data_IF_676817681855
#
_entry.id   IF_676817681855
#
_cell.length_a   1.000
_cell.length_b   1.000
_cell.length_c   1.000
_cell.angle_alpha   90.00
_cell.angle_beta   90.00
_cell.angle_gamma   90.00
#
_symmetry.space_group_name_H-M   'P 1'
#
loop_
_entity.id
_entity.type
_entity.pdbx_description
1 polymer ?
#
# COMPACT_ATOMS: atom_id res chain seq x y z
N UNK A 1 38.02 -9.28 4.17
CA UNK A 1 37.62 -9.58 3.10
C UNK A 1 35.77 -9.58 2.43
N UNK A 2 35.11 -10.57 2.55
CA UNK A 2 33.72 -10.96 2.37
C UNK A 2 32.97 -9.96 3.02
N UNK A 3 32.75 -8.78 4.29
CA UNK A 3 32.31 -7.62 3.94
C UNK A 3 32.31 -6.58 3.59
N UNK A 4 33.21 -6.06 2.59
CA UNK A 4 33.80 -5.13 1.12
C UNK A 4 33.22 -5.86 -0.30
N UNK A 5 33.27 -7.33 -0.13
CA UNK A 5 32.27 -7.46 -1.37
C UNK A 5 31.02 -7.24 -1.37
N UNK A 6 30.30 -7.44 -0.39
CA UNK A 6 29.01 -7.32 0.18
C UNK A 6 28.50 -5.69 -0.16
N UNK A 7 29.27 -4.79 0.05
CA UNK A 7 28.88 -3.77 -0.07
C UNK A 7 29.22 -3.29 -1.62
N UNK A 8 30.21 -3.55 -1.97
CA UNK A 8 30.35 -3.59 -3.82
C UNK A 8 29.52 -4.33 -4.32
N UNK A 9 28.76 -5.16 -4.16
CA UNK A 9 27.99 -5.80 -5.10
C UNK A 9 26.67 -4.93 -4.60
N UNK A 10 26.26 -3.97 -3.40
CA UNK A 10 25.21 -2.93 -3.10
C UNK A 10 24.98 -1.79 -3.83
N UNK A 11 26.16 -1.51 -3.57
CA UNK A 11 26.51 0.14 -3.89
C UNK A 11 26.55 -0.09 -5.77
N UNK A 12 26.81 -0.84 -6.61
CA UNK A 12 26.73 -1.33 -7.96
C UNK A 12 25.88 -1.01 -8.37
N UNK A 13 24.73 -2.27 -7.46
CA UNK A 13 23.83 -2.37 -7.96
C UNK A 13 22.69 -1.42 -8.04
N UNK A 14 22.48 -0.36 -7.30
CA UNK A 14 21.58 1.03 -7.09
C UNK A 14 22.43 1.50 -8.03
N UNK A 15 23.59 1.74 -8.61
CA UNK A 15 24.19 2.71 -9.46
C UNK A 15 23.51 1.71 -11.03
N UNK A 16 23.72 0.34 -10.98
CA UNK A 16 23.46 -0.57 -12.35
C UNK A 16 21.85 -0.29 -12.11
N UNK A 17 20.72 -0.05 -11.41
CA UNK A 17 19.30 -0.15 -11.38
C UNK A 17 19.01 1.60 -12.21
N UNK A 18 19.90 2.57 -11.33
CA UNK A 18 19.72 4.33 -11.92
C UNK A 18 20.60 4.38 -13.58
N UNK A 19 21.46 3.42 -13.59
CA UNK A 19 22.04 3.17 -15.30
C UNK A 19 21.32 2.68 -16.08
N UNK A 20 20.82 1.63 -15.71
CA UNK A 20 19.11 0.49 -16.61
C UNK A 20 18.26 1.45 -16.87
N UNK A 21 17.68 2.19 -16.18
CA UNK A 21 16.69 3.28 -15.95
C UNK A 21 16.84 4.46 -17.03
N UNK A 22 18.25 4.47 -16.77
CA UNK A 22 19.10 6.16 -17.65
C UNK A 22 19.15 5.63 -18.79
N UNK A 23 19.15 3.95 -19.20
CA UNK A 23 19.39 3.46 -20.67
C UNK A 23 18.21 3.20 -21.37
N UNK A 24 17.47 2.78 -20.19
CA UNK A 24 15.89 2.73 -21.10
C UNK A 24 15.02 4.39 -21.98
N UNK A 25 15.91 5.00 -21.08
CA UNK A 25 15.21 6.05 -21.80
C UNK A 25 15.92 6.45 -23.38
N UNK A 26 17.19 6.26 -23.47
CA UNK A 26 18.13 5.79 -24.68
C UNK A 26 18.01 4.76 -25.21
N UNK A 27 17.17 3.68 -25.40
CA UNK A 27 16.71 2.56 -26.01
C UNK A 27 16.43 3.13 -27.13
N UNK A 28 17.24 4.14 -28.10
CA UNK A 28 16.88 3.51 -30.02
C UNK A 28 16.34 2.34 -30.55
N UNK A 29 15.51 1.86 -30.00
CA UNK A 29 15.29 0.07 -30.53
C UNK A 29 15.37 0.23 -32.23
N UNK A 30 16.52 -0.55 -32.81
CA UNK A 30 16.97 -0.44 -34.01
C UNK A 30 15.89 -1.63 -35.00
N UNK A 31 15.27 -0.83 -35.37
CA UNK A 31 14.23 -1.66 -36.22
C UNK A 31 12.89 -2.64 -36.38
N UNK A 32 12.27 -2.32 -35.67
CA UNK A 32 11.32 -3.36 -35.41
C UNK A 32 10.26 -2.76 -34.80
N UNK A 33 9.04 -2.52 -34.88
CA UNK A 33 7.84 -2.27 -33.96
C UNK A 33 7.82 -2.31 -32.84
N UNK A 34 8.60 -1.68 -32.25
CA UNK A 34 7.81 -0.76 -30.72
C UNK A 34 8.17 0.35 -30.46
N UNK A 35 6.51 1.28 -30.45
CA UNK A 35 6.17 2.22 -30.29
C UNK A 35 6.74 2.71 -28.85
N UNK A 36 6.42 3.54 -28.75
CA UNK A 36 6.97 4.68 -27.12
C UNK A 36 5.82 3.84 -26.52
N UNK A 37 6.48 3.40 -25.36
CA UNK A 37 5.98 2.88 -24.03
C UNK A 37 5.01 3.86 -23.06
N UNK A 38 5.27 5.16 -23.19
CA UNK A 38 4.56 6.58 -22.31
C UNK A 38 3.13 6.56 -23.27
N UNK A 39 2.94 5.95 -24.15
CA UNK A 39 1.15 6.10 -25.15
C UNK A 39 0.74 4.85 -24.27
N UNK A 40 1.07 3.78 -24.01
CA UNK A 40 0.43 2.97 -23.17
C UNK A 40 -0.85 3.93 -21.97
N UNK A 41 -0.05 4.16 -21.19
CA UNK A 41 -0.97 5.19 -20.04
C UNK A 41 -2.40 5.91 -20.84
N UNK A 42 -2.17 6.83 -21.61
CA UNK A 42 -2.72 7.48 -22.61
C UNK A 42 -3.94 7.08 -23.07
N UNK A 43 -3.44 5.61 -23.68
CA UNK A 43 -4.68 4.88 -24.52
C UNK A 43 -5.48 4.48 -23.49
N UNK A 44 -4.72 3.67 -22.64
CA UNK A 44 -5.83 3.34 -21.52
C UNK A 44 -6.70 4.24 -20.91
N UNK A 45 -6.11 5.46 -20.25
CA UNK A 45 -7.08 6.71 -19.52
C UNK A 45 -8.22 7.11 -20.49
N UNK A 46 -8.30 6.39 -21.73
CA UNK A 46 -9.47 6.81 -22.52
C UNK A 46 -10.36 5.90 -22.31
N UNK A 47 -10.06 4.19 -22.40
CA UNK A 47 -10.62 3.38 -22.10
C UNK A 47 -10.85 3.16 -20.91
N UNK A 48 -10.59 3.53 -19.50
CA UNK A 48 -10.90 3.36 -18.03
C UNK A 48 -11.93 4.26 -17.98
N UNK A 49 -11.59 5.41 -18.84
CA UNK A 49 -13.10 6.73 -18.61
C UNK A 49 -14.31 6.33 -19.60
N UNK A 50 -14.12 5.31 -20.72
CA UNK A 50 -15.08 4.71 -21.88
C UNK A 50 -16.05 3.46 -21.23
N UNK A 51 -15.64 3.18 -20.11
CA UNK A 51 -16.43 1.76 -19.38
C UNK A 51 -16.45 0.53 -20.53
N UNK A 52 -16.23 0.40 -20.94
CA UNK A 52 -16.23 -0.56 -22.07
C UNK A 52 -15.04 -1.56 -21.52
N UNK A 53 -16.46 -2.61 -21.78
CA UNK A 53 -15.52 -4.46 -20.94
C UNK A 53 -14.45 -4.77 -22.30
N UNK A 54 -14.56 -4.30 -23.44
CA UNK A 54 -13.23 -4.94 -23.98
C UNK A 54 -12.35 -4.15 -24.48
N UNK A 55 -11.01 -4.59 -24.68
CA UNK A 55 -9.96 -3.59 -24.10
C UNK A 55 -9.40 -3.56 -25.87
N UNK A 56 -9.27 -2.27 -26.58
CA UNK A 56 -8.93 -1.90 -27.59
C UNK A 56 -7.97 -3.13 -28.36
N UNK A 57 -7.82 -3.24 -29.64
CA UNK A 57 -7.07 -4.12 -30.23
C UNK A 57 -5.53 -3.46 -30.18
N UNK A 58 -5.46 -2.36 -29.76
CA UNK A 58 -3.93 -1.35 -29.92
C UNK A 58 -3.58 -1.96 -28.37
N UNK A 59 -4.38 -2.11 -27.28
CA UNK A 59 -3.94 -2.36 -25.82
C UNK A 59 -3.25 -3.28 -26.09
N UNK A 60 -4.45 -4.28 -26.33
CA UNK A 60 -3.73 -5.98 -26.31
C UNK A 60 -2.06 -5.61 -27.23
N UNK A 61 -2.30 -5.38 -28.51
CA UNK A 61 -0.73 -5.35 -29.11
C UNK A 61 0.44 -4.85 -28.56
N UNK A 62 0.08 -3.84 -27.58
CA UNK A 62 1.24 -3.48 -26.60
C UNK A 62 1.27 -4.24 -25.34
N UNK A 63 0.52 -4.83 -24.69
CA UNK A 63 0.48 -5.82 -24.04
C UNK A 63 1.50 -6.73 -24.04
N UNK A 64 0.56 -7.62 -25.21
CA UNK A 64 1.97 -8.53 -25.86
C UNK A 64 3.40 -8.12 -26.35
N UNK A 65 3.52 -6.83 -26.92
CA UNK A 65 4.20 -6.24 -27.22
C UNK A 65 5.37 -6.14 -25.98
N UNK A 66 5.04 -5.72 -24.85
CA UNK A 66 6.05 -5.48 -23.56
C UNK A 66 6.14 -6.87 -23.09
N UNK A 67 4.76 -7.94 -22.95
CA UNK A 67 5.62 -9.15 -22.91
C UNK A 67 6.77 -9.94 -24.00
N UNK A 68 6.75 -9.87 -25.08
CA UNK A 68 7.70 -10.25 -25.88
C UNK A 68 9.12 -9.83 -25.85
N UNK A 69 9.28 -8.72 -25.48
CA UNK A 69 10.33 -7.49 -25.21
C UNK A 69 11.01 -8.49 -23.69
N UNK A 70 10.22 -8.11 -22.76
CA UNK A 70 10.73 -8.54 -21.61
C UNK A 70 11.42 -10.06 -21.00
N UNK A 71 10.22 -10.65 -21.33
CA UNK A 71 10.27 -12.15 -21.08
C UNK A 71 10.41 -13.08 -22.23
N UNK A 72 10.91 -12.32 -24.01
CA UNK A 72 10.92 -13.00 -24.77
C UNK A 72 10.54 -14.48 -25.14
N UNK A 73 11.06 -15.66 -25.27
CA UNK A 73 10.74 -17.20 -25.86
C UNK A 73 9.73 -17.06 -26.38
N UNK A 74 8.59 -18.25 -26.49
CA UNK A 74 7.32 -17.85 -26.52
C UNK A 74 6.45 -16.69 -26.88
N UNK A 75 6.98 -15.96 -25.59
CA UNK A 75 6.10 -14.42 -26.36
C UNK A 75 6.18 -13.68 -27.47
N UNK A 76 7.56 -13.81 -27.98
CA UNK A 76 7.66 -13.52 -29.43
C UNK A 76 7.14 -13.99 -30.44
N UNK A 77 6.55 -15.36 -30.75
CA UNK A 77 6.04 -15.79 -31.66
C UNK A 77 4.42 -15.72 -31.59
N UNK A 78 4.17 -15.99 -30.36
CA UNK A 78 2.90 -15.95 -30.18
C UNK A 78 2.17 -15.00 -31.27
N UNK A 79 0.91 -15.47 -32.01
CA UNK A 79 0.31 -14.12 -32.63
C UNK A 79 -1.09 -13.46 -31.82
N UNK A 80 -1.50 -12.79 -32.06
CA UNK A 80 -2.33 -11.58 -31.26
C UNK A 80 -3.38 -12.46 -31.46
N UNK A 81 -4.39 -13.26 -32.15
CA UNK A 81 -4.96 -13.74 -31.82
C UNK A 81 -5.10 -14.78 -30.52
N UNK A 82 -4.38 -15.41 -30.19
CA UNK A 82 -3.93 -16.20 -29.26
C UNK A 82 -3.31 -15.81 -28.18
N UNK A 83 -3.01 -14.65 -28.00
CA UNK A 83 -2.76 -14.27 -26.92
C UNK A 83 -4.10 -13.49 -26.19
N UNK A 84 -3.97 -13.54 -25.27
CA UNK A 84 -5.64 -13.22 -24.29
C UNK A 84 -5.23 -12.00 -23.15
N UNK A 85 -5.92 -11.28 -22.74
CA UNK A 85 -5.84 -9.92 -22.13
C UNK A 85 -6.86 -9.38 -20.82
N UNK A 86 -6.85 -9.92 -19.86
CA UNK A 86 -8.09 -9.94 -19.04
C UNK A 86 -7.65 -8.66 -17.78
N UNK A 87 -8.81 -7.45 -17.48
CA UNK A 87 -8.72 -6.67 -16.82
C UNK A 87 -8.73 -7.50 -15.34
N UNK A 88 -8.16 -7.67 -14.40
CA UNK A 88 -7.97 -8.02 -13.06
C UNK A 88 -9.00 -6.86 -12.26
N UNK A 89 -9.48 -7.33 -11.36
CA UNK A 89 -10.01 -6.44 -9.98
C UNK A 89 -8.71 -6.30 -8.88
N UNK A 90 -8.66 -5.17 -8.53
CA UNK A 90 -7.58 -4.84 -7.30
C UNK A 90 -6.98 -3.59 -7.38
N UNK A 91 -6.78 -3.08 -6.28
CA UNK A 91 -6.61 -1.43 -5.66
C UNK A 91 -6.85 -0.72 -6.29
N UNK A 92 -7.20 1.06 -5.44
CA UNK A 92 -7.33 1.99 -5.86
C UNK A 92 -6.75 2.77 -6.41
N UNK A 93 -5.09 2.25 -6.08
CA UNK A 93 -4.04 3.30 -7.00
C UNK A 93 -3.65 2.49 -8.58
N UNK A 94 -3.59 1.26 -8.92
CA UNK A 94 -3.16 0.57 -9.71
C UNK A 94 -4.24 -0.22 -11.13
N UNK A 95 -3.53 -0.54 -12.20
CA UNK A 95 -4.75 -1.12 -12.76
C UNK A 95 -3.92 -2.70 -13.52
N UNK A 96 -4.48 -3.66 -13.20
CA UNK A 96 -4.11 -4.54 -13.28
C UNK A 96 -4.57 -5.66 -14.82
N UNK A 97 -3.45 -6.17 -15.55
CA UNK A 97 -4.21 -7.20 -16.88
C UNK A 97 -3.46 -8.58 -16.43
N UNK A 98 -4.17 -9.27 -16.28
CA UNK A 98 -3.38 -10.61 -17.19
C UNK A 98 -3.33 -10.79 -17.85
N UNK A 99 -2.02 -10.94 -18.85
CA UNK A 99 -1.87 -11.31 -19.66
C UNK A 99 -1.13 -12.70 -20.03
N UNK A 100 -1.85 -13.27 -21.10
CA UNK A 100 -1.59 -15.19 -21.10
C UNK A 100 -1.97 -15.64 -22.54
N UNK A 101 -0.91 -17.00 -22.95
CA UNK A 101 -1.21 -17.66 -24.13
C UNK A 101 -1.42 -19.31 -23.76
N UNK A 102 -1.80 -19.50 -24.44
CA UNK A 102 -2.34 -21.25 -24.50
C UNK A 102 -1.35 -21.62 -24.11
N UNK A 103 -1.62 -22.59 -22.91
CA UNK A 103 -0.78 -23.71 -22.40
C UNK A 103 -0.26 -24.70 -23.49
N UNK A 104 1.21 -25.49 -23.64
CA UNK A 104 1.16 -26.50 -24.44
C UNK A 104 1.84 -26.28 -25.68
N UNK A 105 1.10 -24.72 -26.53
CA UNK A 105 1.44 -25.08 -28.16
C UNK A 105 2.70 -24.05 -28.12
N UNK A 106 3.23 -23.48 -26.59
CA UNK A 106 4.38 -22.74 -27.01
C UNK A 106 5.62 -23.46 -25.47
N UNK A 107 5.69 -24.59 -25.01
CA UNK A 107 6.45 -24.65 -23.83
C UNK A 107 7.22 -24.12 -23.31
N UNK A 108 7.65 -23.35 -23.30
CA UNK A 108 9.06 -22.68 -22.68
C UNK A 108 8.86 -22.61 -21.56
N UNK A 109 9.95 -23.85 -20.84
CA UNK A 109 9.72 -23.60 -18.87
C UNK A 109 10.86 -22.90 -18.20
N UNK A 110 11.17 -22.30 -19.30
CA UNK A 110 11.99 -21.09 -18.70
C UNK A 110 11.01 -19.64 -18.50
N UNK A 111 9.95 -19.74 -19.21
CA UNK A 111 9.04 -18.42 -18.74
C UNK A 111 7.66 -18.91 -18.56
N UNK A 112 6.58 -18.35 -17.77
CA UNK A 112 5.57 -18.76 -17.64
C UNK A 112 4.32 -18.12 -18.54
N UNK A 113 3.55 -18.69 -18.70
CA UNK A 113 2.06 -18.28 -19.95
C UNK A 113 1.40 -17.60 -19.19
N UNK A 114 1.49 -17.56 -18.03
CA UNK A 114 0.70 -16.06 -17.70
C UNK A 114 1.61 -15.56 -16.75
N UNK A 115 1.45 -14.15 -17.24
CA UNK A 115 1.45 -12.64 -16.47
C UNK A 115 0.90 -11.60 -15.81
N UNK A 116 1.50 -11.04 -15.53
CA UNK A 116 0.70 -10.13 -14.49
C UNK A 116 0.96 -8.74 -14.88
N UNK A 117 0.67 -8.00 -15.58
CA UNK A 117 1.18 -6.55 -15.82
C UNK A 117 0.11 -5.13 -15.64
N UNK A 118 1.08 -4.29 -14.51
CA UNK A 118 0.75 -3.90 -13.80
C UNK A 118 1.19 -2.41 -14.28
N UNK A 119 0.19 -1.60 -14.45
CA UNK A 119 0.47 0.19 -14.87
C UNK A 119 -0.13 1.13 -13.91
N UNK A 120 0.72 2.00 -13.60
CA UNK A 120 0.99 3.14 -12.47
C UNK A 120 -0.14 4.14 -13.13
N UNK A 121 -1.18 4.60 -12.29
CA UNK A 121 -1.70 6.43 -12.77
C UNK A 121 -1.74 6.89 -11.63
N UNK A 122 -1.39 6.53 -10.66
CA UNK A 122 -0.44 7.55 -9.45
C UNK A 122 0.61 8.34 -9.57
N UNK A 123 0.66 9.52 -9.38
CA UNK A 123 1.55 10.67 -9.12
C UNK A 123 2.92 9.84 -8.28
N UNK A 124 2.38 9.34 -7.48
CA UNK A 124 3.40 8.68 -5.91
C UNK A 124 4.30 7.85 -6.41
N UNK A 125 3.80 6.56 -7.08
CA UNK A 125 4.52 5.34 -8.04
C UNK A 125 5.38 6.08 -9.04
N UNK A 126 5.33 7.37 -9.79
CA UNK A 126 5.72 7.97 -11.18
C UNK A 126 7.35 8.71 -10.18
N UNK A 127 6.99 8.86 -9.13
CA UNK A 127 7.70 9.57 -8.14
C UNK A 127 8.96 8.77 -7.39
N UNK A 128 8.59 7.42 -6.74
CA UNK A 128 9.04 6.61 -6.40
C UNK A 128 9.48 5.35 -7.17
N UNK A 129 9.39 4.92 -8.34
CA UNK A 129 9.99 4.20 -8.99
C UNK A 129 11.27 3.56 -8.69
N UNK A 130 12.29 4.23 -8.54
CA UNK A 130 13.50 3.38 -8.12
C UNK A 130 13.23 2.66 -6.91
N UNK A 131 12.37 3.51 -6.00
CA UNK A 131 12.34 2.74 -4.08
C UNK A 131 11.49 1.50 -4.49
N UNK A 132 11.01 2.12 -5.11
CA UNK A 132 9.92 0.71 -5.35
C UNK A 132 10.12 -0.29 -6.01
N UNK A 133 11.11 -0.26 -7.30
CA UNK A 133 12.27 -0.83 -7.98
C UNK A 133 13.13 -1.91 -7.60
N UNK A 134 13.66 -1.30 -6.56
CA UNK A 134 14.70 -1.69 -5.48
C UNK A 134 13.96 -2.63 -4.57
N UNK A 135 12.92 -2.20 -4.00
CA UNK A 135 12.00 -2.74 -2.64
C UNK A 135 11.75 -4.03 -3.73
N UNK A 136 10.70 -3.91 -4.73
CA UNK A 136 10.04 -5.21 -5.21
C UNK A 136 11.09 -6.27 -5.74
N UNK A 137 12.08 -6.11 -6.34
CA UNK A 137 13.17 -6.60 -6.82
C UNK A 137 13.92 -7.54 -5.64
N UNK A 138 13.98 -7.21 -4.41
CA UNK A 138 14.72 -7.44 -3.67
C UNK A 138 13.78 -8.80 -3.08
N UNK A 139 12.34 -8.15 -2.82
CA UNK A 139 11.88 -9.28 -2.60
C UNK A 139 11.45 -10.86 -3.27
N UNK A 140 11.41 -10.37 -4.56
CA UNK A 140 11.43 -11.08 -5.44
C UNK A 140 12.50 -12.24 -5.61
N UNK A 141 13.77 -11.11 -5.10
CA UNK A 141 14.93 -12.24 -5.20
C UNK A 141 15.24 -13.48 -3.76
N UNK A 142 14.24 -13.27 -2.94
CA UNK A 142 14.06 -13.35 -1.15
C UNK A 142 12.97 -14.47 -1.05
N UNK A 143 12.36 -14.28 -2.72
CA UNK A 143 11.01 -15.27 -2.57
C UNK A 143 10.16 -14.93 -1.36
N UNK A 144 9.94 -13.24 -1.14
CA UNK A 144 9.01 -12.78 -0.20
C UNK A 144 7.74 -12.29 -1.06
N UNK A 145 7.72 -12.03 -2.06
CA UNK A 145 6.53 -11.78 -3.11
C UNK A 145 6.77 -12.31 -4.55
N UNK A 146 5.81 -11.90 -5.80
CA UNK A 146 5.58 -12.74 -7.23
C UNK A 146 6.94 -12.06 -7.86
N UNK A 147 7.54 -13.38 -8.22
CA UNK A 147 8.75 -12.91 -9.10
C UNK A 147 8.53 -11.58 -10.41
N UNK A 148 9.50 -11.13 -10.37
CA UNK A 148 9.61 -9.70 -11.24
C UNK A 148 10.43 -10.35 -12.32
N UNK A 149 9.60 -9.75 -13.15
CA UNK A 149 10.38 -10.17 -14.85
C UNK A 149 10.34 -8.91 -16.17
N UNK A 150 10.17 -7.56 -15.74
CA UNK A 150 10.78 -6.39 -16.19
C UNK A 150 10.02 -5.12 -15.28
N UNK A 151 10.35 -3.62 -15.24
CA UNK A 151 10.15 -2.51 -15.08
C UNK A 151 10.24 -1.85 -16.54
N UNK A 152 9.34 -1.24 -16.11
CA UNK A 152 9.51 -0.39 -17.46
C UNK A 152 8.80 1.24 -17.46
N UNK A 153 8.92 2.31 -17.94
CA UNK A 153 8.19 3.70 -17.55
C UNK A 153 6.72 3.38 -17.57
N UNK A 154 5.67 3.92 -16.09
CA UNK A 154 4.77 3.51 -15.97
C UNK A 154 4.09 2.27 -15.99
N UNK A 155 5.01 0.94 -15.38
CA UNK A 155 4.97 -0.13 -14.85
C UNK A 155 5.82 -1.06 -14.48
N UNK A 156 5.04 -2.43 -14.47
CA UNK A 156 6.23 -3.25 -14.19
C UNK A 156 5.07 -4.81 -14.82
N UNK A 157 6.13 -5.93 -14.81
CA UNK A 157 5.39 -7.19 -15.44
C UNK A 157 5.91 -8.45 -14.26
N UNK A 158 4.95 -8.64 -13.81
CA UNK A 158 5.37 -10.20 -12.54
C UNK A 158 5.01 -11.31 -12.57
N UNK A 159 4.95 -11.79 -11.40
CA UNK A 159 4.40 -13.27 -11.69
C UNK A 159 2.79 -13.43 -11.32
N UNK A 160 2.29 -13.95 -12.53
CA UNK A 160 1.00 -14.39 -11.78
C UNK A 160 0.87 -15.46 -10.75
N UNK A 161 -0.25 -15.43 -9.51
CA UNK A 161 0.21 -15.79 -8.05
C UNK A 161 -1.70 -16.40 -8.51
N UNK A 162 -2.15 -17.54 -8.60
CA UNK A 162 -3.23 -18.11 -8.87
C UNK A 162 -3.65 -18.22 -6.83
N UNK A 163 -4.49 -17.08 -6.62
CA UNK A 163 -4.88 -16.59 -5.50
C UNK A 163 -6.12 -15.84 -5.46
N UNK A 164 -6.65 -15.47 -3.62
CA UNK A 164 -7.61 -14.46 -4.14
C UNK A 164 -7.10 -13.61 -2.92
N UNK A 165 -7.41 -12.09 -2.49
CA UNK A 165 -7.06 -11.40 -1.47
C UNK A 165 -7.97 -12.34 -0.48
N UNK A 166 -7.92 -11.83 1.04
CA UNK A 166 -8.44 -12.35 2.45
C UNK A 166 -9.85 -11.19 2.33
N UNK A 167 -10.86 -11.74 2.75
CA UNK A 167 -12.02 -10.71 2.72
C UNK A 167 -11.45 -9.57 4.29
N UNK A 168 -12.29 -8.61 4.48
CA UNK A 168 -12.38 -7.88 5.77
C UNK A 168 -13.19 -8.68 7.20
N UNK A 169 -13.65 -10.00 6.58
CA UNK A 169 -13.74 -11.07 7.95
C UNK A 169 -12.55 -11.78 8.42
N UNK A 170 -11.76 -12.09 7.44
CA UNK A 170 -11.01 -13.05 7.49
C UNK A 170 -9.75 -12.33 8.07
N UNK A 171 -9.58 -11.44 7.40
CA UNK A 171 -8.38 -10.31 8.56
C UNK A 171 -8.51 -10.61 9.73
N UNK A 172 -9.70 -10.81 10.53
CA UNK A 172 -10.01 -10.42 11.90
C UNK A 172 -9.54 -11.62 12.57
N UNK A 173 -9.45 -12.61 11.98
CA UNK A 173 -10.19 -14.24 12.34
C UNK A 173 -8.49 -14.69 12.73
N UNK A 174 -8.62 -15.43 14.40
CA UNK A 174 -7.26 -15.37 14.88
C UNK A 174 -6.41 -16.17 14.57
N UNK A 175 -6.73 -17.48 13.57
CA UNK A 175 -5.31 -18.07 12.78
C UNK A 175 -4.98 -16.86 11.75
N UNK A 176 -5.46 -16.06 11.22
CA UNK A 176 -4.77 -15.82 9.72
C UNK A 176 -4.41 -14.39 10.52
N UNK A 177 -5.08 -13.80 11.58
CA UNK A 177 -4.21 -12.34 12.37
C UNK A 177 -3.09 -12.74 12.77
N UNK A 178 -2.44 -13.98 13.51
CA UNK A 178 -1.32 -14.65 13.68
C UNK A 178 -0.57 -15.16 12.32
N UNK A 179 -1.01 -15.02 11.28
CA UNK A 179 -0.11 -15.19 10.29
C UNK A 179 0.36 -13.76 9.72
N UNK A 180 -0.81 -12.96 9.83
CA UNK A 180 -0.27 -11.88 9.49
C UNK A 180 0.88 -10.87 10.29
N UNK A 181 0.31 -11.30 11.75
CA UNK A 181 1.67 -10.23 12.51
C UNK A 181 2.83 -11.12 12.27
N UNK A 182 2.85 -12.71 11.93
CA UNK A 182 4.40 -13.10 11.51
C UNK A 182 4.88 -12.88 10.26
N UNK A 183 3.46 -12.28 8.89
CA UNK A 183 4.81 -12.35 7.62
C UNK A 183 5.38 -10.65 7.98
N UNK A 184 4.34 -9.74 8.78
CA UNK A 184 4.51 -8.38 8.83
C UNK A 184 6.15 -8.10 9.70
N UNK A 185 5.99 -8.94 11.03
CA UNK A 185 7.25 -9.62 11.47
C UNK A 185 8.50 -10.08 10.75
N UNK A 186 8.23 -10.66 9.18
CA UNK A 186 9.33 -11.22 8.85
C UNK A 186 10.00 -9.83 7.68
N UNK A 187 9.02 -8.99 7.39
CA UNK A 187 9.08 -7.88 6.63
C UNK A 187 9.79 -6.84 7.76
N UNK A 188 9.40 -5.84 8.44
CA UNK A 188 9.83 -5.78 9.40
C UNK A 188 11.56 -5.77 9.52
N UNK A 189 11.83 -7.08 9.81
CA UNK A 189 13.00 -7.96 9.42
C UNK A 189 13.99 -7.48 8.32
N UNK A 190 13.25 -7.14 7.49
CA UNK A 190 14.45 -6.60 6.51
C UNK A 190 15.24 -5.90 6.43
N UNK A 191 16.60 -6.13 6.12
CA UNK A 191 17.58 -4.75 5.60
C UNK A 191 17.51 -4.88 3.85
N UNK A 192 16.99 -3.77 3.35
CA UNK A 192 16.63 -3.32 2.24
C UNK A 192 17.20 -1.96 1.97
N UNK A 193 17.79 -1.92 1.03
CA UNK A 193 19.14 -0.81 0.79
C UNK A 193 18.22 0.77 0.17
N UNK A 194 17.63 1.33 1.28
CA UNK A 194 16.85 2.49 0.91
C UNK A 194 17.42 3.39 2.31
N UNK A 195 16.79 4.84 2.36
CA UNK A 195 17.29 5.68 3.51
C UNK A 195 16.27 4.49 4.49
N UNK A 196 17.12 4.86 5.60
CA UNK A 196 16.84 4.11 6.69
C UNK A 196 16.03 5.44 7.85
N UNK A 197 16.13 6.85 7.50
CA UNK A 197 15.17 8.04 8.42
C UNK A 197 13.66 7.69 7.80
N UNK A 198 12.98 7.57 9.00
CA UNK A 198 11.27 7.40 8.80
C UNK A 198 10.62 8.90 7.80
N UNK A 199 11.26 9.20 7.26
CA UNK A 199 10.37 10.37 6.52
C UNK A 199 9.62 10.40 5.74
N UNK A 200 8.87 9.27 5.37
CA UNK A 200 7.78 8.63 4.16
C UNK A 200 6.55 9.09 4.32
N UNK A 201 6.19 9.08 5.73
CA UNK A 201 5.14 9.88 6.00
C UNK A 201 4.61 11.43 5.84
N UNK A 202 5.97 12.16 6.38
CA UNK A 202 5.89 13.80 5.98
C UNK A 202 6.25 13.84 4.60
N UNK A 203 7.08 13.49 3.43
CA UNK A 203 7.36 13.40 2.84
C UNK A 203 6.33 13.39 1.59
N UNK A 204 5.10 11.48 1.84
CA UNK A 204 4.27 11.66 1.11
C UNK A 204 2.90 12.67 1.74
N UNK A 205 2.58 13.46 2.56
CA UNK A 205 1.75 14.22 3.07
C UNK A 205 2.09 15.65 2.77
N UNK A 206 3.15 15.70 2.65
CA UNK A 206 3.99 17.26 1.64
C UNK A 206 3.58 17.09 0.54
N UNK A 207 3.85 16.08 -0.48
CA UNK A 207 3.83 15.60 -1.83
C UNK A 207 2.07 15.88 -2.29
N UNK A 208 1.41 15.30 -1.51
CA UNK A 208 -0.09 15.29 -1.71
C UNK A 208 -0.90 17.00 -1.54
N UNK A 209 -0.32 17.33 0.17
CA UNK A 209 -0.63 18.53 0.28
C UNK A 209 -0.48 19.29 -1.27
N UNK A 210 0.72 19.55 -1.52
CA UNK A 210 0.81 20.41 -2.79
C UNK A 210 0.60 19.99 -3.99
N UNK A 211 0.16 18.76 -4.08
CA UNK A 211 -0.93 18.43 -5.67
C UNK A 211 -2.08 18.55 -5.23
N UNK A 212 -2.97 18.94 -3.92
CA UNK A 212 -4.06 19.25 -3.75
C UNK A 212 -4.41 20.40 -3.94
N UNK A 213 -2.90 21.75 -4.18
CA UNK A 213 -2.95 22.62 -4.13
C UNK A 213 -2.81 23.24 -5.84
N UNK A 214 -2.28 22.27 -6.21
CA UNK A 214 -2.01 22.42 -7.94
C UNK A 214 -3.09 22.23 -8.46
N UNK A 215 -3.35 21.01 -8.21
CA UNK A 215 -4.77 20.24 -9.06
C UNK A 215 -6.21 20.35 -8.99
N UNK A 216 -6.32 21.76 -8.12
CA UNK A 216 -7.52 22.20 -8.04
C UNK A 216 -7.73 23.81 -7.90
N UNK A 217 -8.74 24.41 -8.37
CA UNK A 217 -8.93 25.86 -8.49
C UNK A 217 -8.76 26.50 -7.09
N UNK A 218 -9.26 25.83 -5.99
CA UNK A 218 -9.34 26.35 -4.55
C UNK A 218 -8.44 25.12 -3.89
N UNK A 219 -8.38 25.05 -2.73
CA UNK A 219 -8.03 23.98 -1.46
C UNK A 219 -9.19 23.49 -1.07
N UNK A 220 -9.63 21.99 -1.35
CA UNK A 220 -10.75 21.32 -0.42
C UNK A 220 -10.84 22.19 1.08
N UNK A 221 -12.32 22.48 0.89
CA UNK A 221 -12.89 22.94 2.52
C UNK A 221 -13.86 22.23 2.93
N UNK A 222 -13.94 21.75 3.91
CA UNK A 222 -15.11 20.96 4.08
C UNK A 222 -15.46 21.10 6.01
N UNK A 223 -16.90 20.54 6.00
CA UNK A 223 -16.94 20.16 7.71
C UNK A 223 -16.61 18.71 8.08
N UNK A 224 -16.10 18.76 9.00
CA UNK A 224 -15.94 17.20 9.85
C UNK A 224 -16.84 17.26 11.70
N UNK A 225 -17.12 16.48 11.15
CA UNK A 225 -18.25 16.32 12.69
C UNK A 225 -17.37 14.92 13.16
N UNK A 226 -17.17 15.31 14.89
CA UNK A 226 -16.97 14.10 15.44
C UNK A 226 -16.91 14.67 17.02
N UNK A 227 -17.51 13.65 17.72
CA UNK A 227 -17.52 14.24 19.39
C UNK A 227 -19.02 15.53 19.56
N UNK A 228 -19.85 15.58 18.65
CA UNK A 228 -20.82 16.68 18.67
C UNK A 228 -20.31 17.97 18.33
N UNK A 229 -18.64 17.74 18.14
CA UNK A 229 -18.01 19.14 17.50
C UNK A 229 -17.71 18.95 15.84
N UNK A 230 -18.15 20.27 15.86
CA UNK A 230 -18.33 20.28 13.87
C UNK A 230 -16.80 21.30 13.43
N UNK A 231 -15.85 21.13 13.42
CA UNK A 231 -15.04 22.02 12.50
C UNK A 231 -14.52 21.88 10.91
N UNK A 232 -14.28 23.35 10.58
CA UNK A 232 -13.73 23.50 9.10
C UNK A 232 -11.98 22.97 8.92
N UNK A 233 -12.08 22.00 8.44
CA UNK A 233 -10.77 21.49 7.57
C UNK A 233 -10.10 22.51 6.49
N UNK A 234 -9.65 23.17 6.41
CA UNK A 234 -8.66 23.74 5.61
C UNK A 234 -7.34 23.52 5.20
N UNK A 235 -6.61 24.08 4.51
CA UNK A 235 -5.14 23.88 4.21
C UNK A 235 -4.23 23.97 5.83
N UNK A 236 -4.89 25.01 6.22
CA UNK A 236 -3.70 25.46 7.17
C UNK A 236 -4.16 24.76 8.67
N UNK A 237 -5.49 23.96 8.83
CA UNK A 237 -5.63 23.32 9.76
C UNK A 237 -5.43 21.82 9.44
N UNK A 238 -4.61 21.42 8.05
CA UNK A 238 -4.52 20.47 7.94
C UNK A 238 -2.76 20.49 7.94
N UNK A 239 -2.25 21.59 7.70
CA UNK A 239 -0.70 21.63 8.28
C UNK A 239 -0.15 21.82 9.68
N UNK A 240 -1.22 22.35 10.54
CA UNK A 240 -1.30 22.05 12.22
C UNK A 240 -1.12 20.72 12.50
N UNK A 241 -2.23 20.13 11.84
CA UNK A 241 -2.04 18.55 12.64
C UNK A 241 -0.76 17.78 11.63
N UNK A 242 -0.53 18.29 11.19
CA UNK A 242 0.95 17.23 10.24
C UNK A 242 1.86 17.87 11.27
N UNK A 243 1.84 18.87 11.80
CA UNK A 243 3.12 19.51 12.73
C UNK A 243 2.80 18.84 13.94
N UNK A 244 1.76 18.20 14.23
CA UNK A 244 1.64 18.25 15.33
C UNK A 244 2.02 16.63 15.36
N UNK A 245 1.49 15.89 14.63
CA UNK A 245 2.17 14.64 13.88
C UNK A 245 3.96 14.47 13.80
N UNK A 246 4.33 15.46 13.39
CA UNK A 246 5.88 15.39 13.43
C UNK A 246 6.30 16.07 14.61
N UNK A 247 5.75 16.26 15.75
CA UNK A 247 6.50 16.52 16.89
C UNK A 247 6.25 15.23 18.08
N UNK A 248 4.98 14.92 17.33
CA UNK A 248 4.76 13.10 18.17
C UNK A 248 5.52 12.19 17.69
N UNK A 249 6.20 12.35 16.66
CA UNK A 249 6.92 11.34 15.84
C UNK A 249 8.49 11.17 16.44
N UNK A 250 8.62 12.56 16.46
CA UNK A 250 10.02 13.57 16.81
C UNK A 250 10.53 12.58 18.32
N UNK A 251 9.41 12.54 19.24
CA UNK A 251 9.16 12.41 20.64
C UNK A 251 8.78 10.70 20.67
N UNK A 252 8.04 9.95 19.67
CA UNK A 252 8.48 8.74 20.09
C UNK A 252 9.01 7.47 20.20
N UNK A 253 8.99 6.72 20.90
CA UNK A 253 9.48 5.90 20.78
C UNK A 253 9.88 4.37 19.96
N UNK A 254 8.86 4.50 18.84
CA UNK A 254 8.37 3.60 17.76
C UNK A 254 10.12 3.12 17.40
N UNK A 255 10.49 1.75 17.48
CA UNK A 255 11.49 1.23 16.46
C UNK A 255 11.36 1.41 15.14
N UNK A 256 12.53 2.06 14.33
CA UNK A 256 12.56 2.17 12.53
C UNK A 256 12.45 1.00 11.95
N UNK A 257 11.92 0.67 11.05
CA UNK A 257 11.63 -1.11 10.69
C UNK A 257 11.58 -0.65 9.13
N UNK A 258 11.84 -2.02 7.86
CA UNK A 258 11.29 -1.97 7.12
C UNK A 258 9.66 -2.09 7.11
N UNK A 259 8.88 -1.00 6.79
CA UNK A 259 7.36 -0.95 6.83
C UNK A 259 7.26 -1.18 5.37
N UNK A 260 5.83 -2.31 5.66
CA UNK A 260 4.59 -2.21 3.88
C UNK A 260 4.08 -0.55 4.19
N UNK A 261 3.18 -0.33 5.32
CA UNK A 261 2.34 0.62 5.49
C UNK A 261 1.36 0.27 4.75
N UNK A 262 0.61 -0.25 4.27
CA UNK A 262 -0.74 -0.61 3.49
C UNK A 262 -1.09 -2.24 4.03
N UNK A 263 -0.91 -2.69 5.03
CA UNK A 263 -1.73 -3.88 4.88
C UNK A 263 -3.14 -4.12 5.23
N UNK A 264 -3.55 -3.92 4.10
CA UNK A 264 -5.31 -3.87 4.05
C UNK A 264 -5.17 -5.29 3.81
N UNK A 265 -6.71 -5.76 3.27
CA UNK A 265 -7.33 -7.16 2.71
C UNK A 265 -6.65 -7.69 1.76
N UNK A 266 -7.03 -6.43 0.43
CA UNK A 266 -6.97 -6.79 -0.55
C UNK A 266 -5.27 -6.53 -0.89
N UNK A 267 -4.21 -6.21 0.33
CA UNK A 267 -3.10 -6.99 0.01
C UNK A 267 -2.36 -8.04 0.55
N UNK A 268 -3.12 -8.47 1.19
CA UNK A 268 -3.10 -10.33 1.58
C UNK A 268 -3.64 -11.20 0.85
N UNK A 269 -2.87 -11.74 -0.04
CA UNK A 269 -3.37 -13.21 -0.83
C UNK A 269 -3.02 -14.38 0.37
N UNK A 270 -4.21 -15.15 -0.24
CA UNK A 270 -4.01 -16.80 -0.04
C UNK A 270 -3.72 -17.47 -1.39
N UNK A 271 -2.57 -17.86 -1.60
CA UNK A 271 -2.40 -18.66 -2.57
C UNK A 271 -3.20 -20.03 -2.23
N UNK A 272 -3.75 -20.72 -3.49
CA UNK A 272 -3.55 -22.42 -3.64
C UNK A 272 -4.80 -22.67 -2.32
N UNK A 273 -5.77 -22.43 -2.16
CA UNK A 273 -6.65 -22.76 -1.22
C UNK A 273 -7.25 -24.16 -1.13
N UNK A 274 -6.87 -24.98 -2.08
CA UNK A 274 -6.67 -26.61 -2.11
C UNK A 274 -5.71 -27.24 -1.26
N UNK A 275 -4.44 -26.63 -0.69
CA UNK A 275 -3.63 -26.72 0.46
C UNK A 275 -3.79 -27.33 1.78
N UNK A 276 -3.75 -27.74 2.55
CA UNK A 276 -3.80 -27.69 3.97
C UNK A 276 -3.13 -27.17 4.78
N UNK A 277 -2.37 -26.06 3.92
CA UNK A 277 -1.18 -24.73 4.70
C UNK A 277 -1.82 -23.39 4.13
N UNK A 278 -2.78 -23.10 4.59
CA UNK A 278 -3.28 -21.53 4.42
C UNK A 278 -2.29 -20.32 4.36
N UNK A 279 -0.67 -20.61 3.87
CA UNK A 279 0.20 -19.71 4.33
C UNK A 279 -0.10 -18.30 3.16
N UNK A 280 -0.25 -17.71 3.92
CA UNK A 280 -0.75 -15.89 3.17
C UNK A 280 0.77 -15.39 2.31
N UNK A 281 0.45 -14.39 1.54
CA UNK A 281 1.47 -13.40 1.17
C UNK A 281 1.13 -11.97 1.25
N UNK A 282 2.25 -11.38 1.15
CA UNK A 282 1.86 -9.90 1.22
C UNK A 282 2.51 -9.65 -0.13
N UNK A 283 1.57 -8.87 -0.61
CA UNK A 283 1.98 -7.88 -2.00
C UNK A 283 1.68 -5.96 -1.65
N UNK A 284 2.00 -5.84 -3.24
CA UNK A 284 1.83 -4.13 -3.21
C UNK A 284 2.13 -3.53 -2.65
N UNK A 285 3.69 -3.65 -2.22
CA UNK A 285 4.96 -2.88 -1.65
C UNK A 285 5.10 -1.30 -2.20
N UNK A 286 3.96 -0.83 -2.71
CA UNK A 286 3.87 0.85 -3.27
C UNK A 286 4.19 1.80 -2.58
N UNK A 287 4.33 1.52 -1.26
CA UNK A 287 4.27 2.84 -0.25
C UNK A 287 5.37 2.17 0.84
N UNK A 288 5.80 0.78 0.71
CA UNK A 288 6.68 0.61 1.20
C UNK A 288 8.21 1.38 1.57
N UNK A 289 8.27 1.58 3.18
CA UNK A 289 9.84 2.65 3.63
C UNK A 289 9.73 1.84 4.72
N UNK A 290 11.46 2.42 5.05
CA UNK A 290 11.42 2.77 6.41
C UNK A 290 10.59 3.81 7.18
N UNK A 291 10.26 3.07 8.40
CA UNK A 291 9.03 4.02 8.90
C UNK A 291 9.13 3.34 10.79
N UNK A 292 8.09 3.99 10.95
CA UNK A 292 8.12 3.65 12.81
C UNK A 292 7.25 2.82 12.79
N UNK A 293 7.69 1.13 13.35
CA UNK A 293 6.80 0.18 13.40
C UNK A 293 5.53 0.23 13.86
N UNK A 294 5.21 1.25 14.77
CA UNK A 294 3.89 1.50 15.44
C UNK A 294 3.34 2.33 14.20
N UNK A 295 3.84 2.59 13.47
CA UNK A 295 2.48 2.93 12.20
C UNK A 295 1.89 1.89 11.37
N UNK A 296 3.40 1.02 11.21
CA UNK A 296 2.64 -0.23 10.34
C UNK A 296 1.81 -0.93 11.12
N UNK A 297 1.81 -1.22 12.14
CA UNK A 297 0.50 -2.25 13.24
C UNK A 297 -0.47 -1.59 13.47
N UNK A 298 -0.71 -0.20 13.39
CA UNK A 298 -1.33 0.80 13.93
C UNK A 298 -2.55 0.73 12.90
N UNK A 299 -1.84 0.70 11.34
CA UNK A 299 -2.87 0.99 9.92
C UNK A 299 -3.07 -0.63 9.88
N UNK A 300 -2.55 -1.52 9.84
CA UNK A 300 -3.12 -2.91 9.93
C UNK A 300 -4.46 -3.13 10.71
N UNK A 301 -4.54 -2.58 11.96
CA UNK A 301 -5.54 -2.67 12.60
C UNK A 301 -6.91 -1.83 12.69
N UNK A 302 -6.21 -0.37 11.97
CA UNK A 302 -7.11 0.46 11.09
C UNK A 302 -7.74 -0.04 10.08
N UNK A 303 -7.07 -1.03 9.04
CA UNK A 303 -8.04 -1.87 8.27
C UNK A 303 -9.35 -2.42 8.45
N UNK A 304 -9.02 -3.02 10.23
CA UNK A 304 -10.33 -3.67 10.56
C UNK A 304 -11.24 -3.43 10.49
N UNK A 305 -11.94 -1.82 10.66
CA UNK A 305 -13.24 -1.64 10.57
C UNK A 305 -13.55 -1.07 9.05
N UNK A 306 -12.77 -0.85 8.19
CA UNK A 306 -13.16 -0.51 7.02
C UNK A 306 -12.71 -2.14 6.08
N UNK A 307 -14.08 -1.86 5.36
CA UNK A 307 -14.59 -3.07 3.75
C UNK A 307 -14.43 -1.88 2.71
N UNK A 308 -13.46 -2.52 1.70
CA UNK A 308 -13.58 -1.44 1.29
C UNK A 308 -13.89 -1.99 -0.48
N UNK A 309 -14.50 -3.52 0.10
CA UNK A 309 -14.53 -4.00 -1.33
C UNK A 309 -16.37 -4.16 -1.67
N UNK A 310 -17.38 -3.13 -0.67
CA UNK A 310 -18.53 -2.82 -1.30
C UNK A 310 -18.65 -2.34 -2.52
N UNK A 311 -19.19 -2.73 -3.59
CA UNK A 311 -19.40 -2.14 -4.87
C UNK A 311 -20.78 -0.88 -4.90
N UNK A 312 -21.60 -1.15 -3.44
CA UNK A 312 -22.28 -0.23 -3.32
C UNK A 312 -22.15 1.35 -2.70
N UNK A 313 -22.73 2.92 -2.89
CA UNK A 313 -22.25 3.85 -3.00
C UNK A 313 -22.14 3.72 -1.00
N UNK A 314 -21.43 4.27 -0.39
CA UNK A 314 -20.29 5.28 -0.97
C UNK A 314 -19.05 4.43 -1.84
N UNK A 315 -19.13 3.07 -1.75
CA UNK A 315 -17.99 2.41 -1.87
C UNK A 315 -17.03 1.59 -0.68
N UNK A 316 -18.06 1.73 0.48
CA UNK A 316 -17.08 0.93 1.23
C UNK A 316 -18.07 1.47 2.70
N UNK A 317 -17.73 0.31 3.50
CA UNK A 317 -18.42 0.51 5.23
C UNK A 317 -17.90 0.79 6.28
N UNK A 318 -18.20 1.52 7.15
CA UNK A 318 -17.02 1.30 8.63
C UNK A 318 -17.75 0.78 9.82
N UNK A 319 -16.93 -0.01 10.46
CA UNK A 319 -17.58 -0.79 11.81
C UNK A 319 -16.89 -0.11 12.71
N UNK A 320 -16.79 0.97 13.58
CA UNK A 320 -15.62 0.89 14.55
C UNK A 320 -15.47 -0.08 15.19
N UNK A 321 -16.52 -1.14 15.85
CA UNK A 321 -16.96 -1.83 16.71
C UNK A 321 -15.54 -3.64 16.28
N UNK A 322 -15.58 -3.74 15.60
CA UNK A 322 -14.67 -4.21 14.72
C UNK A 322 -13.10 -3.94 14.77
N UNK A 323 -12.86 -2.77 15.60
CA UNK A 323 -11.17 -2.60 16.03
C UNK A 323 -11.04 -3.38 17.24
N UNK A 324 -9.57 -4.28 16.90
CA UNK A 324 -9.05 -5.06 17.69
C UNK A 324 -9.36 -4.85 19.17
N UNK A 325 -9.93 -5.94 20.15
CA UNK A 325 -9.92 -5.57 21.04
C UNK A 325 -8.31 -5.50 21.73
N UNK A 326 -7.88 -5.20 23.35
CA UNK A 326 -6.84 -5.11 23.73
C UNK A 326 -6.02 -6.75 23.71
N UNK A 327 -7.04 -7.19 23.91
CA UNK A 327 -6.73 -9.19 23.86
C UNK A 327 -6.73 -9.03 22.32
N UNK A 328 -6.86 -9.07 21.29
CA UNK A 328 -6.52 -9.40 20.18
C UNK A 328 -5.39 -8.80 19.70
N UNK A 329 -5.30 -7.58 20.06
CA UNK A 329 -3.98 -6.38 19.71
C UNK A 329 -2.58 -7.55 20.74
N UNK A 330 -2.95 -8.09 22.07
CA UNK A 330 -2.08 -8.46 22.26
C UNK A 330 -1.66 -9.97 21.97
N UNK A 331 -2.33 -10.55 21.52
CA UNK A 331 -2.36 -11.94 20.75
C UNK A 331 -1.25 -11.50 19.54
N UNK A 332 -2.00 -10.48 19.14
CA UNK A 332 -1.04 -9.86 17.58
C UNK A 332 0.28 -10.01 17.52
N UNK A 333 0.48 -8.99 18.88
CA UNK A 333 1.90 -8.69 19.22
C UNK A 333 2.88 -9.98 19.99
N UNK A 334 2.17 -10.53 20.01
CA UNK A 334 2.73 -11.91 20.70
C UNK A 334 3.17 -12.92 19.78
N UNK A 335 2.67 -13.08 18.74
CA UNK A 335 3.17 -13.60 17.14
C UNK A 335 3.78 -13.04 16.78
N UNK A 336 3.76 -11.64 16.48
CA UNK A 336 4.78 -10.77 15.82
C UNK A 336 6.05 -11.03 16.57
N UNK A 337 6.09 -10.77 18.01
CA UNK A 337 7.30 -11.01 18.35
C UNK A 337 8.10 -12.75 18.67
N UNK A 338 7.19 -13.33 18.79
CA UNK A 338 7.55 -15.01 18.73
C UNK A 338 8.15 -15.44 17.53
N UNK A 339 8.09 -14.55 16.15
CA UNK A 339 8.60 -15.00 14.97
C UNK A 339 9.78 -14.60 14.58
N UNK A 340 9.96 -13.08 15.45
CA UNK A 340 11.01 -12.20 16.05
C UNK A 340 12.06 -13.17 16.81
N UNK A 341 11.43 -14.01 17.47
CA UNK A 341 12.46 -14.64 18.17
C UNK A 341 12.62 -13.65 19.74
N UNK A 342 11.49 -12.77 20.32
CA UNK A 342 11.85 -11.71 20.93
C UNK A 342 11.21 -12.19 21.79
N UNK A 343 11.59 -11.87 23.61
CA UNK A 343 10.66 -12.14 24.69
C UNK A 343 9.31 -11.55 25.01
N UNK A 344 8.55 -12.46 25.25
CA UNK A 344 7.01 -11.95 25.28
C UNK A 344 7.60 -11.69 26.59
N UNK A 345 7.42 -10.25 26.88
CA UNK A 345 7.19 -9.84 28.55
C UNK A 345 6.23 -8.67 28.79
N UNK A 346 5.53 -8.89 29.59
CA UNK A 346 4.12 -7.73 30.15
C UNK A 346 4.57 -6.46 29.78
N UNK A 347 5.82 -5.56 30.46
CA UNK A 347 6.35 -4.43 29.74
C UNK A 347 6.51 -3.88 28.27
N UNK A 348 6.81 -4.88 27.58
CA UNK A 348 7.27 -5.26 25.96
C UNK A 348 5.39 -4.92 25.14
N UNK A 349 4.82 -5.75 25.44
CA UNK A 349 3.55 -5.83 25.30
C UNK A 349 2.75 -4.45 25.43
N UNK A 350 2.67 -3.75 26.93
CA UNK A 350 2.41 -3.13 27.15
C UNK A 350 2.91 -1.89 26.32
N UNK A 351 3.99 -1.70 26.33
CA UNK A 351 4.61 -0.57 25.02
C UNK A 351 4.41 -0.56 24.14
N UNK A 352 3.75 -2.27 23.48
CA UNK A 352 3.06 -1.85 21.87
C UNK A 352 2.08 -1.30 21.78
N UNK A 353 0.94 -1.57 22.85
CA UNK A 353 -0.25 -1.18 22.90
C UNK A 353 0.64 0.26 22.98
N UNK A 354 0.72 1.50 23.65
CA UNK A 354 1.04 2.39 23.83
C UNK A 354 1.68 2.60 22.21
N UNK A 355 2.73 1.98 21.78
CA UNK A 355 3.12 2.75 20.66
C UNK A 355 2.15 2.62 19.69
N UNK A 356 1.18 1.63 19.48
CA UNK A 356 0.07 1.43 18.32
C UNK A 356 -0.93 2.59 18.79
N UNK A 357 -1.23 2.76 19.83
CA UNK A 357 -2.52 3.87 19.96
C UNK A 357 -2.14 5.24 19.75
N UNK A 358 -0.93 5.79 19.80
CA UNK A 358 -0.12 6.67 19.44
C UNK A 358 -0.15 7.21 17.76
N UNK A 359 -0.40 5.91 17.11
CA UNK A 359 0.02 6.02 15.98
C UNK A 359 -1.53 5.37 14.90
N UNK A 360 -2.21 5.40 15.53
CA UNK A 360 -3.94 5.27 14.85
C UNK A 360 -4.60 6.59 14.57
N UNK A 361 -4.31 7.37 14.95
CA UNK A 361 -4.81 8.80 14.74
C UNK A 361 -3.74 9.15 13.19
N UNK A 362 -2.89 8.58 13.44
CA UNK A 362 -1.63 8.93 12.13
C UNK A 362 -2.29 8.40 10.92
N UNK A 363 -2.47 7.04 10.96
CA UNK A 363 -2.94 6.30 9.90
C UNK A 363 -3.90 7.31 9.33
N UNK A 364 -4.93 7.57 10.11
CA UNK A 364 -6.39 8.57 9.97
C UNK A 364 -6.21 9.52 8.90
N UNK A 365 -5.15 10.31 9.46
CA UNK A 365 -5.29 11.53 8.95
C UNK A 365 -4.27 11.37 7.47
N UNK A 366 -3.21 10.10 7.60
CA UNK A 366 -2.29 10.00 6.08
C UNK A 366 -3.76 9.42 5.29
N UNK A 367 -4.33 8.13 5.41
CA UNK A 367 -4.98 8.27 4.24
C UNK A 367 -6.57 8.80 3.48
N UNK A 368 -6.97 9.98 5.05
CA UNK A 368 -7.77 11.27 4.80
C UNK A 368 -6.77 12.39 4.05
N UNK A 369 -5.79 12.56 4.02
CA UNK A 369 -5.28 13.52 3.01
C UNK A 369 -5.03 12.69 1.64
N UNK A 370 -4.52 11.65 1.78
CA UNK A 370 -4.41 10.43 0.39
C UNK A 370 -5.92 10.70 -0.36
N UNK A 371 -6.95 10.26 0.25
CA UNK A 371 -8.13 10.41 -0.10
C UNK A 371 -8.65 11.68 -0.77
N UNK A 372 -8.85 13.01 -0.04
CA UNK A 372 -9.07 14.18 -0.52
C UNK A 372 -8.03 14.25 -2.32
N UNK A 373 -7.04 13.71 -2.08
CA UNK A 373 -6.37 14.09 -3.21
C UNK A 373 -6.75 12.87 -4.20
N UNK A 374 -6.95 11.64 -4.08
CA UNK A 374 -8.00 10.88 -5.01
C UNK A 374 -9.43 11.57 -5.44
N UNK A 375 -9.91 12.42 -4.71
CA UNK A 375 -10.77 12.85 -4.93
C UNK A 375 -10.99 13.75 -5.77
N UNK A 376 -9.72 14.05 -6.61
CA UNK A 376 -9.72 15.42 -7.71
C UNK A 376 -8.80 14.55 -9.01
N UNK A 377 -7.60 13.91 -8.32
CA UNK A 377 -6.96 13.15 -9.36
C UNK A 377 -7.26 11.11 -9.58
N UNK A 378 -7.68 10.87 -9.17
CA UNK A 378 -8.49 9.73 -9.79
C UNK A 378 -9.73 9.10 -10.53
N UNK A 379 -9.65 8.26 -11.73
CA UNK A 379 -10.49 7.93 -12.78
C UNK A 379 -11.46 6.99 -12.05
N UNK A 380 -11.09 6.32 -10.59
CA UNK A 380 -12.08 5.72 -9.87
C UNK A 380 -13.54 5.86 -9.51
N UNK A 381 -13.58 7.53 -9.09
CA UNK A 381 -14.61 8.32 -8.29
C UNK A 381 -15.93 7.71 -8.39
N UNK A 382 -16.34 6.96 -10.08
CA UNK A 382 -17.64 6.16 -10.09
C UNK A 382 -17.62 5.08 -9.12
N UNK A 383 -16.72 4.19 -8.82
CA UNK A 383 -16.73 3.36 -8.12
C UNK A 383 -16.48 3.54 -6.78
N UNK A 384 -15.79 4.63 -6.11
CA UNK A 384 -15.44 4.76 -4.92
C UNK A 384 -15.51 6.75 -4.50
N UNK A 385 -16.41 6.55 -3.31
CA UNK A 385 -16.29 8.16 -2.98
C UNK A 385 -15.11 8.55 -1.97
N UNK A 386 -14.32 9.27 -2.35
CA UNK A 386 -13.04 8.87 -1.74
C UNK A 386 -13.33 10.56 -0.97
N UNK A 387 -14.23 11.43 -1.57
CA UNK A 387 -14.24 12.73 -0.37
C UNK A 387 -15.47 12.25 1.11
N UNK A 388 -16.40 10.95 0.67
CA UNK A 388 -16.97 10.72 1.82
C UNK A 388 -15.72 9.90 2.85
N UNK A 389 -15.13 9.21 1.98
CA UNK A 389 -13.86 8.26 2.55
C UNK A 389 -12.39 8.91 3.27
N UNK A 390 -12.70 10.43 2.90
CA UNK A 390 -11.54 10.87 3.34
C UNK A 390 -12.38 12.06 4.68
N UNK A 391 -13.83 12.25 4.41
CA UNK A 391 -14.05 13.04 5.73
C UNK A 391 -14.22 12.00 6.77
N UNK A 392 -15.06 10.65 6.56
CA UNK A 392 -14.90 9.43 7.79
C UNK A 392 -13.47 9.40 8.37
N UNK A 393 -12.28 9.40 7.71
CA UNK A 393 -11.06 9.02 8.04
C UNK A 393 -11.00 10.31 9.03
N UNK A 394 -10.80 11.61 8.66
CA UNK A 394 -10.61 12.97 9.27
C UNK A 394 -11.65 12.96 10.76
N UNK A 395 -13.06 12.28 10.50
CA UNK A 395 -13.53 11.80 12.04
C UNK A 395 -12.95 11.50 12.68
N UNK A 396 -12.26 10.15 11.99
CA UNK A 396 -11.55 9.13 12.83
C UNK A 396 -10.58 9.98 13.84
N UNK A 397 -9.73 10.19 13.21
CA UNK A 397 -8.84 11.08 13.65
C UNK A 397 -8.99 12.38 14.43
N UNK A 398 -10.36 13.12 14.72
CA UNK A 398 -10.45 14.11 15.43
C UNK A 398 -10.94 13.50 16.76
N UNK A 399 -11.37 12.10 16.65
CA UNK A 399 -11.62 11.73 17.89
C UNK A 399 -10.94 10.77 18.64
N UNK A 400 -10.08 10.52 17.75
CA UNK A 400 -8.82 9.94 18.60
C UNK A 400 -7.34 10.51 18.49
N UNK A 401 -7.31 12.32 18.15
CA UNK A 401 -5.98 13.19 18.52
C UNK A 401 -5.94 13.33 19.91
N UNK A 402 -6.96 12.61 20.93
CA UNK A 402 -6.18 12.93 22.29
C UNK A 402 -5.17 12.16 22.80
N UNK A 403 -5.13 11.36 21.87
CA UNK A 403 -4.10 10.06 21.78
C UNK A 403 -2.70 10.46 21.50
N UNK A 404 -2.45 11.14 20.72
CA UNK A 404 -1.15 11.71 19.89
C UNK A 404 -0.90 12.80 21.36
N UNK A 405 -1.70 13.69 21.81
CA UNK A 405 -1.26 14.79 22.82
C UNK A 405 -1.18 14.10 24.15
N UNK A 406 -1.70 12.89 24.55
CA UNK A 406 -1.24 12.11 25.37
C UNK A 406 0.30 11.85 25.59
N UNK A 407 0.56 11.42 24.59
CA UNK A 407 2.01 10.93 23.78
C UNK A 407 3.18 12.06 24.18
N UNK A 408 2.75 13.13 23.79
CA UNK A 408 3.32 14.50 24.34
C UNK A 408 3.90 15.04 25.67
N UNK A 409 5.20 14.94 26.03
CA UNK A 409 5.27 15.66 27.23
C UNK A 409 4.57 17.17 27.35
N UNK A 410 4.33 18.17 26.92
CA UNK A 410 4.12 19.12 26.79
C UNK A 410 2.61 18.91 27.58
N UNK A 411 1.79 17.96 27.21
CA UNK A 411 0.02 17.94 27.30
C UNK A 411 0.08 16.97 28.43
N UNK A 412 0.66 15.75 28.62
CA UNK A 412 0.60 15.14 29.79
C UNK A 412 -0.38 15.67 30.82
N UNK A 413 0.01 16.61 31.59
CA UNK A 413 -0.81 17.49 32.96
C UNK A 413 -1.92 17.48 32.55
N UNK A 414 -2.66 17.89 31.25
CA UNK A 414 -3.87 18.48 31.13
C UNK A 414 -4.89 17.45 30.52
N UNK A 415 -4.34 15.82 30.46
CA UNK A 415 -5.46 14.78 29.82
C UNK A 415 -5.26 13.95 31.42
N UNK A 416 -5.93 14.19 32.05
CA UNK A 416 -6.23 13.40 32.97
C UNK A 416 -7.65 12.66 32.84
N UNK A 417 -7.10 10.91 32.34
CA UNK A 417 -8.15 10.02 32.67
C UNK A 417 -7.65 8.58 31.85
N UNK A 418 -8.35 7.24 31.95
CA UNK A 418 -7.72 6.47 31.84
C UNK A 418 -7.26 5.70 30.08
N UNK A 419 -6.07 5.14 30.32
CA UNK A 419 -5.99 4.17 28.84
C UNK A 419 -6.94 3.91 28.40
N UNK A 420 -8.22 3.43 28.84
CA UNK A 420 -9.16 2.32 28.85
C UNK A 420 -10.43 3.16 27.74
N UNK A 421 -10.33 4.76 28.18
CA UNK A 421 -11.47 5.68 27.18
C UNK A 421 -10.84 5.73 25.70
N UNK A 422 -9.66 5.34 25.26
CA UNK A 422 -9.35 5.29 24.25
C UNK A 422 -9.73 4.13 22.86
N UNK A 423 -9.27 2.89 23.89
CA UNK A 423 -9.58 1.91 23.31
C UNK A 423 -11.60 1.53 22.72
N UNK A 424 -11.96 2.43 24.10
CA UNK A 424 -13.47 2.33 23.97
C UNK A 424 -14.37 3.48 23.33
N UNK A 425 -13.63 4.99 23.20
CA UNK A 425 -13.70 5.37 21.91
C UNK A 425 -13.06 4.54 20.80
N UNK A 426 -12.73 4.00 20.30
CA UNK A 426 -12.44 3.73 19.20
C UNK A 426 -13.49 2.37 18.81
N UNK A 427 -13.93 1.70 19.25
CA UNK A 427 -14.51 0.31 19.74
C UNK A 427 -16.51 1.24 19.78
N UNK A 428 -16.62 1.94 20.46
CA UNK A 428 -18.01 2.69 20.51
C UNK A 428 -18.92 3.00 19.27
N UNK A 429 -19.59 2.72 19.15
CA UNK A 429 -20.58 3.42 18.28
C UNK A 429 -21.22 4.55 18.55
N UNK A 430 -20.88 5.16 19.42
CA UNK A 430 -21.74 6.23 20.42
C UNK A 430 -21.01 7.64 19.65
N UNK A 431 -19.72 7.64 18.84
CA UNK A 431 -18.85 8.57 17.98
C UNK A 431 -19.78 9.00 16.64
N UNK A 432 -20.80 8.07 16.29
CA UNK A 432 -21.65 8.27 14.97
C UNK A 432 -23.23 7.78 15.58
N UNK A 433 -23.56 7.57 16.33
CA UNK A 433 -25.36 7.44 16.57
C UNK A 433 -25.50 8.86 17.07
N UNK A 434 -26.00 9.67 16.22
CA UNK A 434 -26.48 11.16 16.09
C UNK A 434 -26.34 11.98 15.11
#
# INVERSE_FOLDING_TARGET
LVLRSAFVVTCAFVDFIALMLLKLDNLKMDKGTCRSFRDLKSVLSKVILSGTPDLPLVVKERALSLCACFLGGAWKEVPIQKFSIQRMSGGLSNVLFLCQHEMGVYPDRAVPCKILLRIYFNPETETNVVEESVTFMLLSERQLGPKLYGIFTGGRLEEYIPSRPLSAVEVRQSHFSRQIAAKMAQFHALSVPLSKEPTYLFDALRRWMRQLKNNADRFPEFLVRFDNQVISLNEERLLQEINLIREFTDNCKSPVVFCHNDVQEGNILLPNECSSHEDIMLIDFEYSSYNYRGFDLANHFCEWIFDCTITDPPGFIVEPSHFPTESEQLQFFSSYLEELKRPIDADVLEFMLQEVSGFVPVSHLLWGVWALLQNIVSPMQADFNFLEYAKTRMSLYFNLRPALLRALPQYRHFLTADHTEVLELAQSQAVFTR
#
